data_IF_145369155961
#
_entry.id   IF_145369155961
#
_cell.length_a   1.000
_cell.length_b   1.000
_cell.length_c   1.000
_cell.angle_alpha   90.00
_cell.angle_beta   90.00
_cell.angle_gamma   90.00
#
_symmetry.space_group_name_H-M   'P 1'
#
loop_
_entity.id
_entity.type
_entity.pdbx_description
1 polymer ?
#
# COMPACT_ATOMS: atom_id res chain seq x y z
N UNK A 1 -12.20 0.21 -2.79
CA UNK A 1 -12.52 1.21 -3.19
C UNK A 1 -10.59 1.14 -4.28
N UNK A 2 -10.61 1.65 -4.92
CA UNK A 2 -9.87 1.71 -6.37
C UNK A 2 -8.42 2.68 -5.84
N UNK A 3 -7.22 2.52 -5.89
CA UNK A 3 -6.41 3.81 -5.26
C UNK A 3 -4.48 3.67 -5.54
N UNK A 4 -4.64 4.86 -6.15
CA UNK A 4 -3.51 5.44 -7.35
C UNK A 4 -2.69 6.46 -6.59
N UNK A 5 -1.29 6.54 -6.96
CA UNK A 5 -0.77 7.55 -5.79
C UNK A 5 0.58 6.56 -5.51
N UNK A 6 1.26 7.63 -4.80
CA UNK A 6 2.55 6.95 -3.81
C UNK A 6 2.72 6.08 -2.70
N UNK A 7 3.78 6.65 -2.00
CA UNK A 7 3.98 6.25 -0.31
C UNK A 7 3.09 6.85 0.25
N UNK A 8 2.28 7.66 0.44
CA UNK A 8 1.03 8.53 0.99
C UNK A 8 -0.28 7.40 1.04
N UNK A 9 -0.26 6.65 0.24
CA UNK A 9 -1.49 6.36 -0.23
C UNK A 9 -1.36 4.49 -0.38
N UNK A 10 0.40 4.16 -0.56
CA UNK A 10 0.71 2.91 -0.36
C UNK A 10 0.52 2.36 0.59
N UNK A 11 -0.37 0.69 0.49
CA UNK A 11 -0.87 0.21 1.61
C UNK A 11 0.06 -1.68 1.60
N UNK A 12 1.37 -1.39 1.20
CA UNK A 12 2.38 -2.84 0.84
C UNK A 12 2.94 -3.24 -0.26
N UNK A 13 2.24 -2.72 -1.72
CA UNK A 13 3.00 -2.52 -2.77
C UNK A 13 4.22 -2.63 -2.68
N UNK A 14 4.94 -1.53 -2.05
CA UNK A 14 6.54 -1.46 -2.37
C UNK A 14 6.87 -3.04 -1.90
N UNK A 15 6.29 -3.56 -1.30
CA UNK A 15 7.65 -4.69 -0.73
C UNK A 15 7.30 -5.81 -1.51
N UNK A 16 6.73 -6.00 -2.46
CA UNK A 16 6.06 -6.74 -3.52
C UNK A 16 7.49 -6.58 -4.59
N UNK A 17 7.60 -5.47 -4.66
CA UNK A 17 8.66 -4.59 -5.97
C UNK A 17 9.89 -5.40 -5.70
N UNK A 18 10.61 -6.21 -7.07
CA UNK A 18 11.87 -6.56 -6.58
C UNK A 18 13.14 -5.73 -6.64
N UNK A 19 12.77 -4.81 -7.18
CA UNK A 19 14.05 -3.81 -7.78
C UNK A 19 13.62 -2.26 -6.76
N UNK A 20 13.04 -2.33 -5.65
CA UNK A 20 12.66 -1.28 -4.59
C UNK A 20 13.59 -1.37 -3.67
N UNK A 21 14.43 -0.17 -3.36
CA UNK A 21 15.54 -0.16 -2.13
C UNK A 21 14.14 0.40 -1.00
N UNK A 22 13.68 1.24 -1.34
CA UNK A 22 12.55 1.89 -0.30
C UNK A 22 11.60 1.13 0.35
N UNK A 23 11.63 0.15 0.85
CA UNK A 23 10.43 -0.88 1.65
C UNK A 23 9.66 -0.30 2.85
N UNK A 24 9.07 -0.91 3.22
CA UNK A 24 7.92 -0.53 4.36
C UNK A 24 7.89 -1.81 5.20
N UNK A 25 9.01 -2.74 5.44
CA UNK A 25 8.75 -4.08 6.23
C UNK A 25 9.74 -3.47 7.06
N UNK A 26 10.07 -2.19 7.63
CA UNK A 26 10.70 -2.06 8.94
C UNK A 26 10.11 -1.98 10.14
N UNK A 27 10.53 -2.20 11.92
CA UNK A 27 9.95 -2.57 12.76
C UNK A 27 8.79 -1.36 13.33
N UNK A 28 9.62 0.09 13.06
CA UNK A 28 8.42 1.33 12.97
C UNK A 28 7.58 1.51 12.45
N UNK A 29 7.41 0.64 11.08
CA UNK A 29 6.16 0.59 10.22
C UNK A 29 5.20 0.10 10.71
N UNK A 30 4.00 0.18 11.16
CA UNK A 30 2.54 -0.69 11.91
C UNK A 30 2.50 -0.73 13.17
N UNK A 31 3.94 -0.46 13.97
CA UNK A 31 3.71 -0.02 15.40
C UNK A 31 1.96 0.80 15.99
N UNK A 32 1.30 1.56 15.15
CA UNK A 32 0.08 1.76 16.01
C UNK A 32 -1.07 0.45 15.58
N UNK A 33 -0.92 -0.36 14.44
CA UNK A 33 -1.63 -1.56 14.20
C UNK A 33 -1.83 -2.21 16.14
N UNK A 34 -3.36 -2.71 16.09
CA UNK A 34 -3.53 -3.53 16.94
C UNK A 34 -2.20 -4.70 17.09
N UNK A 35 -1.46 -5.38 15.83
CA UNK A 35 -0.65 -6.73 16.00
C UNK A 35 0.89 -5.92 15.77
N UNK A 36 1.46 -4.25 15.51
CA UNK A 36 2.28 -3.78 15.86
C UNK A 36 3.57 -4.47 14.74
N UNK A 37 3.03 -4.96 13.74
CA UNK A 37 3.68 -5.88 12.78
C UNK A 37 3.81 -4.41 11.49
N UNK A 38 4.89 -5.05 10.69
CA UNK A 38 4.90 -4.03 9.24
C UNK A 38 3.99 -4.13 8.51
N UNK A 39 3.19 -3.43 8.11
CA UNK A 39 1.92 -3.16 7.19
C UNK A 39 2.15 -3.03 5.45
N UNK A 40 3.45 -2.87 5.73
CA UNK A 40 3.34 -2.16 4.05
C UNK A 40 3.29 -0.97 4.16
N UNK A 41 2.75 -0.18 4.63
CA UNK A 41 2.43 1.90 4.81
C UNK A 41 3.48 2.51 5.11
N UNK A 42 3.85 3.69 4.59
CA UNK A 42 5.14 4.15 4.92
C UNK A 42 5.01 5.16 6.27
N UNK A 43 4.19 4.55 7.06
CA UNK A 43 3.57 5.09 8.27
C UNK A 43 3.63 3.94 9.72
N UNK A 44 3.86 5.03 10.84
CA UNK A 44 3.79 4.31 12.02
C UNK A 44 2.40 3.37 12.11
N UNK A 45 1.27 4.14 11.30
CA UNK A 45 -0.30 3.14 11.42
C UNK A 45 -1.24 2.87 9.93
N UNK A 46 -2.56 3.76 10.05
CA UNK A 46 -3.23 3.61 9.26
C UNK A 46 -2.50 5.15 8.26
N UNK A 47 -2.87 4.69 6.99
CA UNK A 47 -2.63 6.38 5.66
C UNK A 47 -3.72 7.09 5.48
N UNK A 48 -3.55 7.49 4.43
CA UNK A 48 -4.85 9.02 3.81
C UNK A 48 -5.53 8.01 3.45
N UNK A 49 -5.45 6.92 2.85
CA UNK A 49 -6.22 5.97 2.12
C UNK A 49 -7.23 4.73 3.08
N UNK A 50 -6.29 4.13 3.84
CA UNK A 50 -7.35 3.42 5.03
C UNK A 50 -7.98 4.61 5.84
N UNK A 51 -7.83 5.43 6.38
CA UNK A 51 -8.41 6.89 6.87
C UNK A 51 -9.84 6.98 6.37
N UNK A 52 -9.94 7.16 4.89
CA UNK A 52 -11.35 7.70 3.79
C UNK A 52 -11.47 5.81 3.57
N UNK A 53 -11.19 4.95 3.35
CA UNK A 53 -12.13 3.72 3.43
C UNK A 53 -12.76 3.70 4.47
N UNK A 54 -12.47 3.77 5.67
CA UNK A 54 -13.06 3.94 7.39
C UNK A 54 -14.12 5.19 7.15
N UNK A 55 -13.90 6.15 6.62
CA UNK A 55 -15.13 7.40 6.67
C UNK A 55 -16.58 6.79 6.04
N UNK A 56 -15.65 6.14 4.94
CA UNK A 56 -16.97 5.43 3.79
C UNK A 56 -17.76 4.20 3.93
N UNK A 57 -16.99 3.94 5.44
CA UNK A 57 -17.25 2.50 5.55
C UNK A 57 -17.28 1.17 4.47
N UNK A 58 -16.07 1.39 3.83
CA UNK A 58 -15.20 0.34 2.92
C UNK A 58 -13.99 -0.38 3.72
N UNK A 59 -13.70 -1.70 3.48
CA UNK A 59 -12.56 -2.18 3.59
C UNK A 59 -11.27 -1.34 3.51
N UNK A 60 -10.34 -1.14 3.78
CA UNK A 60 -8.91 -1.25 3.47
C UNK A 60 -9.03 -1.94 1.74
N UNK A 61 -8.11 -1.27 0.94
CA UNK A 61 -8.37 -2.40 -0.21
C UNK A 61 -6.78 -3.04 -0.51
N UNK A 62 -6.81 -4.49 -0.80
CA UNK A 62 -5.70 -5.41 -0.64
C UNK A 62 -4.76 -4.68 -1.74
N UNK A 63 -3.64 -4.75 -1.63
CA UNK A 63 -2.21 -4.48 -2.34
C UNK A 63 -2.25 -4.91 -3.52
N UNK A 64 -2.08 -4.75 -5.07
CA UNK A 64 -2.45 -5.53 -5.90
C UNK A 64 -1.20 -6.33 -6.11
N UNK A 65 0.13 -6.04 -6.10
CA UNK A 65 1.15 -6.73 -6.34
C UNK A 65 1.39 -7.99 -5.23
N UNK A 66 1.17 -7.60 -4.18
CA UNK A 66 1.24 -9.34 -3.22
C UNK A 66 0.35 -10.17 -3.74
N UNK A 67 -1.16 -10.06 -4.81
CA UNK A 67 -1.64 -10.47 -5.11
C UNK A 67 -1.66 -11.43 -5.90
N UNK A 68 -0.68 -10.92 -6.92
CA UNK A 68 -0.26 -10.91 -8.13
C UNK A 68 0.97 -12.05 -7.90
N UNK A 69 1.69 -11.53 -7.30
CA UNK A 69 2.77 -12.62 -6.95
C UNK A 69 2.53 -13.59 -6.23
N UNK A 70 1.14 -13.63 -5.37
CA UNK A 70 0.94 -14.68 -5.02
C UNK A 70 0.03 -15.73 -6.02
N UNK A 71 0.09 -15.35 -6.85
CA UNK A 71 -0.80 -16.37 -8.14
C UNK A 71 -2.14 -16.47 -7.88
N UNK A 72 -3.09 -15.60 -6.52
CA UNK A 72 -4.37 -15.81 -6.21
C UNK A 72 -5.29 -14.84 -7.54
N UNK A 73 -6.32 -15.99 -7.64
CA UNK A 73 -7.05 -15.65 -8.98
C UNK A 73 -8.36 -14.36 -8.04
N UNK A 74 -7.76 -13.63 -7.75
CA UNK A 74 -8.87 -12.66 -7.01
C UNK A 74 -9.22 -11.99 -7.95
N UNK A 75 -10.57 -11.68 -8.37
CA UNK A 75 -11.39 -10.63 -8.74
C UNK A 75 -11.78 -9.34 -7.55
N UNK A 76 -10.87 -8.15 -8.30
CA UNK A 76 -10.63 -6.86 -7.72
C UNK A 76 -11.91 -6.09 -8.07
N UNK A 77 -13.03 -6.86 -7.92
CA UNK A 77 -14.46 -6.25 -7.77
C UNK A 77 -14.76 -5.71 -6.55
N UNK A 78 -14.07 -5.42 -5.45
CA UNK A 78 -14.19 -4.57 -4.18
C UNK A 78 -13.41 -3.97 -4.26
N UNK A 79 -12.38 -3.33 -4.82
CA UNK A 79 -11.22 -2.60 -4.99
C UNK A 79 -9.89 -3.19 -4.70
N UNK A 80 -9.00 -2.70 -5.16
CA UNK A 80 -7.67 -2.68 -4.68
C UNK A 80 -6.51 -1.69 -4.51
N UNK A 81 -5.28 -1.37 -4.53
CA UNK A 81 -4.18 -0.33 -4.41
C UNK A 81 -3.09 -0.87 -5.48
N UNK A 82 -2.68 0.20 -6.30
CA UNK A 82 -2.00 0.59 -7.03
C UNK A 82 -0.79 0.97 -6.76
N UNK A 83 -0.93 1.85 -5.82
CA UNK A 83 -0.20 2.80 -5.43
C UNK A 83 1.77 2.09 -5.13
N UNK A 84 1.87 2.42 -5.31
CA UNK A 84 3.87 2.38 -5.32
C UNK A 84 4.09 3.17 -4.45
N UNK A 85 5.71 3.44 -3.69
CA UNK A 85 6.25 4.52 -3.42
C UNK A 85 7.44 4.52 -4.44
N UNK A 86 7.39 6.00 -4.52
CA UNK A 86 8.36 6.39 -5.43
C UNK A 86 7.49 6.71 -6.97
N UNK A 87 6.15 6.64 -7.01
CA UNK A 87 5.36 7.02 -8.17
C UNK A 87 5.12 8.37 -8.32
N UNK A 88 5.62 8.25 -9.75
CA UNK A 88 5.45 10.34 -9.93
C UNK A 88 4.37 10.17 -11.45
N UNK A 89 3.71 11.84 -11.66
CA UNK A 89 3.70 12.24 -12.56
C UNK A 89 4.01 12.87 -14.08
N UNK A 90 5.51 12.49 -13.65
CA UNK A 90 6.44 13.37 -14.91
C UNK A 90 8.15 11.98 -14.56
N UNK A 91 8.19 12.06 -15.90
CA UNK A 91 9.35 10.83 -15.84
C UNK A 91 10.85 11.12 -14.99
N UNK A 92 10.38 12.89 -14.17
CA UNK A 92 11.60 13.38 -13.87
C UNK A 92 11.31 13.28 -12.01
N UNK A 93 10.55 12.57 -11.81
CA UNK A 93 9.90 12.72 -10.24
C UNK A 93 10.46 11.42 -9.38
N UNK A 94 11.37 11.94 -8.19
CA UNK A 94 11.47 10.64 -7.57
C UNK A 94 13.37 10.04 -8.55
N UNK A 95 13.58 11.02 -9.07
CA UNK A 95 15.28 10.72 -9.74
C UNK A 95 16.31 11.40 -8.41
#
# INVERSE_FOLDING_TARGET
MFIFGDSLVDVGNNNHLKFSLNKADFPHYGIDFPNKVYTGRFSNGKNAADFLAEKVSLPTSPTYLSRISNKSNENFLNGVSFAPRGAGIFNDTDK
#
